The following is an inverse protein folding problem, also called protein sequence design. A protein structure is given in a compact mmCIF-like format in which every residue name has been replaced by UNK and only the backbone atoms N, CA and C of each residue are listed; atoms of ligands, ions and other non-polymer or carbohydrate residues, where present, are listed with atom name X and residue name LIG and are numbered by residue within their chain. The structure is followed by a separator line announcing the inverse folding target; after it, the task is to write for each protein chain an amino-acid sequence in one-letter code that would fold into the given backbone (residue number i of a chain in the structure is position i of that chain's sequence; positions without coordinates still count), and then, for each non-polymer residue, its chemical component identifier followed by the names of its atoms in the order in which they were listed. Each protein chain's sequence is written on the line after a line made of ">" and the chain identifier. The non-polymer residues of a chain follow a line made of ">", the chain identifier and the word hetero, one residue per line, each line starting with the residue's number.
data_IF_245904892884
#
_entry.id   IF_245904892884
#
_cell.length_a   1.000
_cell.length_b   1.000
_cell.length_c   1.000
_cell.angle_alpha   90.00
_cell.angle_beta   90.00
_cell.angle_gamma   90.00
#
_symmetry.space_group_name_H-M   'P 1'
#
loop_
_entity.id
_entity.type
_entity.pdbx_description
1 polymer ?
#
# COMPACT_ATOMS: atom_id res chain seq x y z
N UNK A 1 -9.50 7.14 19.97
CA UNK A 1 -8.43 6.68 19.74
C UNK A 1 -7.00 7.11 18.86
N UNK A 2 -5.92 7.09 20.06
CA UNK A 2 -5.21 7.33 20.18
C UNK A 2 -4.36 6.61 20.68
N UNK A 3 -3.42 5.67 19.49
CA UNK A 3 -2.27 4.94 19.24
C UNK A 3 -1.49 4.65 20.12
N UNK A 4 -1.48 3.29 21.19
CA UNK A 4 -0.48 2.44 21.39
C UNK A 4 1.03 2.93 21.25
N UNK A 5 1.44 3.62 21.57
CA UNK A 5 3.07 4.53 21.63
C UNK A 5 3.25 3.67 22.47
N UNK A 6 4.38 2.68 23.11
CA UNK A 6 4.61 2.13 24.09
C UNK A 6 6.12 3.24 24.58
N UNK A 7 5.81 3.75 25.47
CA UNK A 7 6.85 4.58 26.72
C UNK A 7 7.94 4.00 26.67
N UNK A 8 9.07 4.88 26.01
CA UNK A 8 10.78 4.28 26.45
C UNK A 8 11.11 3.26 27.17
N UNK A 9 11.55 2.25 26.97
CA UNK A 9 11.59 1.20 28.34
C UNK A 9 13.77 1.09 28.44
N UNK A 10 14.08 1.37 29.49
CA UNK A 10 15.19 1.38 30.05
C UNK A 10 15.22 -0.28 30.18
N UNK A 11 16.73 -0.76 29.17
CA UNK A 11 17.16 -1.78 29.69
C UNK A 11 18.37 -1.87 30.26
N UNK A 12 18.54 -2.93 30.98
CA UNK A 12 20.06 -2.87 31.71
C UNK A 12 20.84 -1.25 31.91
N UNK A 13 20.04 -0.38 31.97
CA UNK A 13 20.60 1.03 32.53
C UNK A 13 20.50 1.90 31.19
N UNK A 14 20.44 1.84 30.28
CA UNK A 14 20.32 1.90 28.16
C UNK A 14 18.95 2.58 28.54
N UNK A 15 18.69 3.86 28.30
CA UNK A 15 17.44 4.11 27.57
C UNK A 15 17.38 4.35 26.22
N UNK A 16 16.93 3.14 25.35
CA UNK A 16 16.20 2.84 24.28
C UNK A 16 15.12 3.93 23.49
N UNK A 17 15.98 5.08 22.50
CA UNK A 17 15.09 5.84 22.37
C UNK A 17 13.72 5.55 21.82
N UNK A 18 12.58 5.59 21.83
CA UNK A 18 11.26 5.36 21.27
C UNK A 18 11.58 5.08 19.93
N UNK A 19 10.51 4.81 19.26
CA UNK A 19 10.30 4.54 17.76
C UNK A 19 9.73 5.66 17.03
N UNK A 20 11.24 6.23 16.39
CA UNK A 20 11.05 7.97 15.36
C UNK A 20 10.48 7.19 13.89
N UNK A 21 9.05 8.20 13.93
CA UNK A 21 8.56 8.19 12.40
C UNK A 21 9.23 9.48 11.89
N UNK A 22 10.20 8.74 11.30
CA UNK A 22 10.85 9.32 9.54
C UNK A 22 10.51 10.05 8.79
N UNK A 23 10.44 10.98 7.75
CA UNK A 23 9.89 10.75 6.50
C UNK A 23 10.77 9.26 5.67
N UNK A 24 11.73 9.15 5.80
CA UNK A 24 12.45 7.73 5.16
C UNK A 24 11.24 6.77 5.55
N UNK A 25 11.57 6.43 6.47
CA UNK A 25 9.92 5.02 7.22
C UNK A 25 8.87 5.37 6.22
N UNK A 26 8.17 6.47 6.40
CA UNK A 26 7.34 6.90 5.24
C UNK A 26 7.43 6.28 3.31
N UNK A 27 8.47 6.59 3.44
CA UNK A 27 8.98 6.87 1.85
C UNK A 27 9.51 5.12 1.72
N UNK A 28 9.66 4.17 2.60
CA UNK A 28 10.49 2.79 2.28
C UNK A 28 8.75 2.07 2.65
N UNK A 29 7.53 2.65 3.18
CA UNK A 29 6.70 1.72 3.33
C UNK A 29 6.20 2.27 2.26
N UNK A 30 5.91 3.49 1.20
CA UNK A 30 5.55 3.66 0.52
C UNK A 30 6.39 2.71 -1.22
N UNK A 31 7.26 2.60 -1.17
CA UNK A 31 7.96 1.97 -2.22
C UNK A 31 8.42 0.54 -1.81
N UNK A 32 8.21 0.26 -0.55
CA UNK A 32 8.02 -1.64 -0.46
C UNK A 32 6.85 -2.28 -0.54
N UNK A 33 6.12 -1.30 0.22
CA UNK A 33 4.49 -1.87 0.45
C UNK A 33 3.21 -1.60 -0.59
N UNK A 34 3.10 0.00 -0.80
CA UNK A 34 2.16 0.46 -1.52
C UNK A 34 2.05 0.15 -2.88
N UNK A 35 3.49 -0.13 -3.45
CA UNK A 35 3.67 0.33 -5.04
C UNK A 35 3.44 -1.42 -5.40
N UNK A 36 4.27 -2.20 -4.90
CA UNK A 36 3.62 -3.49 -5.72
C UNK A 36 2.56 -3.92 -4.75
N UNK A 37 1.70 -3.70 -4.25
CA UNK A 37 0.13 -4.27 -3.89
C UNK A 37 -0.73 -3.26 -4.76
N UNK A 38 -0.34 -2.18 -5.31
CA UNK A 38 -0.80 -1.29 -6.14
C UNK A 38 -0.39 -2.07 -7.92
N UNK A 39 0.39 -1.94 -8.06
CA UNK A 39 0.98 -3.23 -9.46
C UNK A 39 0.21 -4.14 -9.44
N UNK A 40 -0.18 -5.23 -8.46
CA UNK A 40 -1.02 -6.19 -8.43
C UNK A 40 -2.29 -6.35 -9.19
N UNK A 41 -2.35 -4.91 -8.18
CA UNK A 41 -4.31 -4.58 -8.13
C UNK A 41 -4.35 -4.19 -9.58
N UNK A 42 -3.89 -3.05 -10.29
CA UNK A 42 -3.57 -2.98 -11.75
C UNK A 42 -3.16 -3.82 -12.54
N UNK A 43 -2.80 -4.95 -12.58
CA UNK A 43 -2.51 -5.70 -12.95
C UNK A 43 -3.99 -7.18 -13.05
N UNK A 44 -4.27 -6.81 -12.08
CA UNK A 44 -5.28 -7.77 -11.93
C UNK A 44 -6.91 -6.82 -12.61
N UNK A 45 -6.53 -5.02 -12.28
CA UNK A 45 -7.65 -5.07 -13.21
C UNK A 45 -7.63 -4.78 -14.75
N UNK A 46 -6.56 -4.52 -15.28
CA UNK A 46 -6.14 -5.06 -16.93
C UNK A 46 -6.61 -6.01 -17.50
N UNK A 47 -6.39 -7.89 -16.45
CA UNK A 47 -6.75 -8.80 -16.35
C UNK A 47 -8.03 -8.38 -16.50
N UNK A 48 -8.96 -8.06 -15.72
CA UNK A 48 -10.59 -8.35 -15.96
C UNK A 48 -10.72 -7.45 -16.60
N UNK A 49 -10.38 -5.90 -17.40
CA UNK A 49 -10.66 -5.44 -18.36
C UNK A 49 -10.72 -6.48 -19.82
N UNK A 50 -10.15 -6.96 -19.88
CA UNK A 50 -9.86 -8.06 -21.05
C UNK A 50 -10.79 -9.43 -20.86
N UNK A 51 -11.27 -10.00 -19.89
CA UNK A 51 -11.99 -11.07 -19.70
C UNK A 51 -13.30 -10.31 -19.65
N UNK A 52 -13.30 -8.99 -19.24
CA UNK A 52 -14.60 -8.55 -19.51
C UNK A 52 -15.52 -8.06 -20.85
N UNK A 53 -14.36 -7.67 -21.54
CA UNK A 53 -14.50 -7.02 -23.18
C UNK A 53 -14.74 -8.29 -23.63
N UNK A 54 -14.03 -9.48 -23.62
CA UNK A 54 -14.03 -10.79 -24.76
C UNK A 54 -15.69 -11.48 -24.13
N UNK A 55 -15.83 -11.35 -22.75
CA UNK A 55 -16.91 -12.32 -22.68
C UNK A 55 -18.30 -11.76 -22.28
N UNK A 56 -18.58 -10.17 -22.01
CA UNK A 56 -19.51 -9.52 -21.74
C UNK A 56 -19.74 -8.72 -22.57
N UNK A 57 -18.91 -8.19 -23.57
CA UNK A 57 -18.99 -7.01 -24.82
C UNK A 57 -19.31 -5.57 -23.48
N UNK A 58 -19.03 -5.98 -22.38
CA UNK A 58 -19.21 -4.54 -21.57
C UNK A 58 -17.93 -3.80 -20.84
N UNK A 59 -17.88 -2.48 -20.78
CA UNK A 59 -17.09 -1.91 -20.87
C UNK A 59 -16.99 -1.95 -19.04
N UNK A 60 -15.79 -2.35 -18.69
CA UNK A 60 -15.75 -2.54 -17.31
C UNK A 60 -14.21 -2.42 -17.30
N UNK A 61 -13.94 -1.30 -16.16
CA UNK A 61 -12.89 -0.85 -15.50
C UNK A 61 -12.14 0.40 -15.89
N UNK A 62 -10.96 0.86 -15.05
CA UNK A 62 -10.20 1.80 -15.48
C UNK A 62 -10.27 2.27 -16.78
N UNK A 63 -10.03 1.50 -17.62
CA UNK A 63 -9.77 1.85 -19.25
C UNK A 63 -10.84 1.62 -20.04
N UNK A 64 -12.18 2.43 -19.58
CA UNK A 64 -13.66 2.95 -20.28
C UNK A 64 -13.33 4.58 -20.08
N UNK A 65 -12.94 4.46 -19.27
CA UNK A 65 -12.57 6.74 -19.06
C UNK A 65 -12.40 6.65 -20.39
N UNK A 66 -11.47 5.87 -21.66
CA UNK A 66 -11.06 6.24 -22.65
C UNK A 66 -11.43 6.46 -23.76
N UNK A 67 -12.68 5.97 -23.63
CA UNK A 67 -13.87 6.01 -24.79
C UNK A 67 -14.95 7.07 -24.64
#
# INVERSE_FOLDING_TARGET
>A
MTLFFPKSQTVAGVSIPGRRYTAWAALYFVLFFCIPIMVVALALDTLFYFIFQEFFDSCYAVMCLSK
#
